data_IF_436384222869
#
_entry.id   IF_436384222869
#
_cell.length_a   1.000
_cell.length_b   1.000
_cell.length_c   1.000
_cell.angle_alpha   90.00
_cell.angle_beta   90.00
_cell.angle_gamma   90.00
#
_symmetry.space_group_name_H-M   'P 1'
#
loop_
_entity.id
_entity.type
_entity.pdbx_description
1 polymer ?
#
# COMPACT_ATOMS: atom_id res chain seq x y z
N UNK A 1 -9.40 36.07 -1.20
CA UNK A 1 -9.22 35.42 -0.25
C UNK A 1 -10.10 34.23 -0.31
N UNK A 2 -9.99 33.30 -0.90
CA UNK A 2 -10.53 32.10 -1.06
C UNK A 2 -10.07 31.26 -0.17
N UNK A 3 -11.57 30.93 1.02
CA UNK A 3 -11.00 29.47 1.79
C UNK A 3 -10.88 28.39 0.78
N UNK A 4 -9.94 27.77 0.52
CA UNK A 4 -10.06 26.42 0.10
C UNK A 4 -10.49 26.13 1.86
N UNK A 5 -11.74 25.52 1.27
CA UNK A 5 -12.49 23.99 2.21
C UNK A 5 -12.93 22.69 1.33
N UNK A 6 -11.68 22.33 1.44
CA UNK A 6 -11.60 20.94 0.87
C UNK A 6 -12.08 19.95 1.47
N UNK A 7 -13.01 20.29 1.98
CA UNK A 7 -14.16 18.96 2.01
C UNK A 7 -13.99 18.35 1.37
N UNK A 8 -13.14 17.30 1.18
CA UNK A 8 -13.35 16.15 0.38
C UNK A 8 -14.88 15.31 0.55
N UNK A 9 -15.87 16.01 0.23
CA UNK A 9 -17.62 14.85 -0.14
C UNK A 9 -17.09 14.32 -0.32
N UNK A 10 -16.39 13.45 -0.50
CA UNK A 10 -16.08 11.62 -1.16
C UNK A 10 -17.91 11.35 -1.65
N UNK A 11 -18.05 12.29 -2.70
CA UNK A 11 -19.28 11.90 -3.59
C UNK A 11 -18.96 9.89 -4.23
N UNK A 12 -19.25 9.39 -3.13
CA UNK A 12 -19.50 7.90 -3.59
C UNK A 12 -20.05 7.50 -4.08
N UNK A 13 -19.92 7.39 -5.55
CA UNK A 13 -21.42 6.72 -6.31
C UNK A 13 -21.64 5.11 -5.97
N UNK A 14 -21.90 5.01 -5.00
CA UNK A 14 -22.21 3.78 -4.80
C UNK A 14 -23.27 2.64 -5.78
N UNK A 15 -22.15 1.94 -6.13
CA UNK A 15 -22.86 0.65 -6.70
C UNK A 15 -23.83 -0.04 -4.95
N UNK A 16 -25.10 -0.67 -5.58
CA UNK A 16 -26.14 -1.17 -4.36
C UNK A 16 -25.51 -2.55 -3.70
N UNK A 17 -24.33 -2.73 -3.39
CA UNK A 17 -23.81 -3.76 -2.38
C UNK A 17 -23.78 -2.84 -1.31
N UNK A 18 -24.44 -3.23 -0.55
CA UNK A 18 -24.13 -2.66 1.06
C UNK A 18 -23.87 -3.03 2.03
N UNK A 19 -22.13 -2.82 2.08
CA UNK A 19 -21.84 -3.77 3.41
C UNK A 19 -21.58 -2.73 4.58
N UNK A 20 -21.95 -2.84 5.84
CA UNK A 20 -22.05 -1.71 6.70
C UNK A 20 -20.27 -1.47 7.07
N UNK A 21 -20.40 -0.13 7.21
CA UNK A 21 -19.09 0.73 6.81
C UNK A 21 -18.24 1.26 5.68
N UNK A 22 -18.74 0.74 4.12
CA UNK A 22 -18.40 1.03 3.23
C UNK A 22 -18.67 3.12 2.80
N UNK A 23 -19.65 3.22 3.64
CA UNK A 23 -20.04 4.66 3.59
C UNK A 23 -19.59 5.80 4.25
N UNK A 24 -18.63 5.14 5.62
CA UNK A 24 -18.30 5.48 6.89
C UNK A 24 -16.51 6.73 5.94
N UNK A 25 -16.51 7.94 6.58
CA UNK A 25 -15.35 8.73 6.24
C UNK A 25 -14.32 8.03 6.76
N UNK A 26 -12.95 8.18 5.77
CA UNK A 26 -11.58 7.79 5.97
C UNK A 26 -11.02 8.22 7.29
N UNK A 27 -11.04 7.12 7.89
CA UNK A 27 -10.65 7.76 9.92
C UNK A 27 -9.97 6.34 10.17
N UNK A 28 -9.26 6.54 11.61
CA UNK A 28 -9.03 5.90 12.08
C UNK A 28 -9.21 4.41 12.57
N UNK A 29 -8.86 3.23 12.34
CA UNK A 29 -9.86 2.27 12.60
C UNK A 29 -10.75 1.54 11.61
N UNK A 30 -11.05 2.21 10.47
CA UNK A 30 -12.45 1.73 9.50
C UNK A 30 -12.40 0.91 9.01
N UNK A 31 -13.03 -0.10 8.67
CA UNK A 31 -13.62 -1.21 8.25
C UNK A 31 -13.98 -1.27 6.62
N UNK A 32 -13.43 -1.03 5.78
CA UNK A 32 -13.50 -1.23 4.33
C UNK A 32 -13.17 -2.64 3.61
N UNK A 33 -13.37 -3.65 4.82
CA UNK A 33 -12.99 -4.37 3.89
C UNK A 33 -14.45 -5.27 3.18
N UNK A 34 -13.89 -5.76 1.93
CA UNK A 34 -14.64 -6.29 0.97
C UNK A 34 -15.61 -5.46 0.39
N UNK A 35 -14.84 -3.31 0.59
CA UNK A 35 -15.95 -2.40 -0.40
C UNK A 35 -15.65 -2.98 -1.90
N UNK A 36 -16.62 -1.83 -2.26
CA UNK A 36 -16.56 -1.82 -4.00
C UNK A 36 -16.18 -0.82 -3.98
N UNK A 37 -15.50 0.07 -4.35
CA UNK A 37 -14.97 1.44 -4.92
C UNK A 37 -14.51 1.63 -6.02
N UNK A 38 -14.94 3.19 -6.83
CA UNK A 38 -14.49 2.96 -8.00
C UNK A 38 -13.30 3.35 -8.42
N UNK A 39 -13.27 3.27 -9.91
CA UNK A 39 -11.45 3.30 -9.80
C UNK A 39 -11.28 5.00 -10.10
N UNK A 40 -9.81 4.80 -10.24
CA UNK A 40 -9.28 6.71 -10.20
C UNK A 40 -9.60 7.57 -8.71
N UNK A 41 -9.76 7.17 -7.96
CA UNK A 41 -10.27 7.81 -6.63
C UNK A 41 -9.17 8.69 -6.24
N UNK A 42 -9.32 9.74 -5.53
CA UNK A 42 -8.35 10.36 -4.91
C UNK A 42 -7.97 10.07 -3.30
N UNK A 43 -7.48 9.52 -2.80
CA UNK A 43 -6.99 8.82 -1.56
C UNK A 43 -6.12 9.83 -0.79
N UNK A 44 -5.42 10.88 -1.38
CA UNK A 44 -4.21 10.82 -1.17
C UNK A 44 -4.22 12.41 0.41
N UNK A 45 -3.08 11.68 0.56
CA UNK A 45 -2.96 12.59 2.54
C UNK A 45 -4.03 11.59 3.17
N UNK A 46 -4.98 10.72 3.11
CA UNK A 46 -6.37 9.92 3.83
C UNK A 46 -5.39 9.89 4.92
N UNK A 47 -5.83 9.61 6.25
CA UNK A 47 -5.56 9.39 7.43
C UNK A 47 -6.23 8.14 7.81
N UNK A 48 -5.87 6.99 8.12
CA UNK A 48 -6.45 5.77 8.01
C UNK A 48 -5.51 4.95 8.40
N UNK A 49 -5.03 5.19 9.80
CA UNK A 49 -4.61 3.84 10.28
C UNK A 49 -4.86 3.23 11.10
N UNK A 50 -4.77 1.72 11.13
CA UNK A 50 -5.49 0.47 11.69
C UNK A 50 -6.76 -0.08 11.35
N UNK A 51 -6.77 0.62 9.91
CA UNK A 51 -8.15 0.54 9.01
C UNK A 51 -7.86 -1.72 8.15
N UNK A 52 -9.48 -1.73 8.12
CA UNK A 52 -9.46 -2.74 7.35
C UNK A 52 -9.57 -2.41 5.72
N UNK A 53 -8.66 -2.88 4.98
CA UNK A 53 -8.76 -2.65 3.56
C UNK A 53 -8.85 -4.11 2.78
N UNK A 54 -8.91 -5.42 3.82
CA UNK A 54 -8.94 -6.61 3.03
C UNK A 54 -9.98 -6.86 2.00
N UNK A 55 -9.49 -7.65 1.11
CA UNK A 55 -10.22 -8.15 0.20
C UNK A 55 -10.90 -6.98 -0.95
N UNK A 56 -10.38 -6.02 -1.10
CA UNK A 56 -10.85 -4.47 -1.26
C UNK A 56 -10.26 -4.48 -2.92
N UNK A 57 -10.84 -3.80 -3.73
CA UNK A 57 -10.60 -3.45 -4.76
C UNK A 57 -10.02 -2.03 -5.30
N UNK A 58 -8.70 -0.91 -5.85
CA UNK A 58 -8.83 0.31 -5.83
C UNK A 58 -7.62 0.32 -6.48
N UNK A 59 -8.16 0.17 -7.82
CA UNK A 59 -7.11 -0.39 -8.70
C UNK A 59 -7.51 1.44 -9.56
N UNK A 60 -6.03 1.98 -9.63
CA UNK A 60 -5.30 3.39 -9.98
C UNK A 60 -6.03 4.31 -9.09
N UNK A 61 -6.18 4.19 -8.09
CA UNK A 61 -5.92 4.80 -6.89
C UNK A 61 -4.84 5.88 -6.31
N UNK A 62 -5.17 7.12 -5.90
CA UNK A 62 -4.45 7.65 -5.14
C UNK A 62 -4.02 8.02 -3.77
N UNK A 63 -3.16 7.02 -3.04
CA UNK A 63 -2.54 6.84 -1.81
C UNK A 63 -1.85 8.44 -1.55
N UNK A 64 -0.96 9.01 -2.41
CA UNK A 64 0.02 9.68 -1.75
C UNK A 64 -0.27 10.41 -0.42
N UNK A 65 0.79 10.51 0.04
CA UNK A 65 1.48 11.03 1.44
C UNK A 65 0.21 10.43 2.75
N UNK A 66 -1.17 9.44 2.02
CA UNK A 66 -1.72 8.97 3.23
C UNK A 66 -0.89 8.20 4.32
N UNK A 67 -1.33 7.80 5.06
CA UNK A 67 -0.97 7.60 6.80
C UNK A 67 -1.78 6.40 6.92
N UNK A 68 -1.26 4.87 6.70
CA UNK A 68 -1.98 3.61 6.57
C UNK A 68 -1.14 2.82 7.64
N UNK A 69 -0.55 3.28 8.74
CA UNK A 69 0.22 2.55 9.89
C UNK A 69 -0.94 1.68 10.19
N UNK A 70 -0.36 -0.15 10.46
CA UNK A 70 -0.40 -0.94 11.14
C UNK A 70 -2.20 -1.53 10.25
N UNK A 71 -2.44 -0.91 9.31
CA UNK A 71 -3.54 -1.36 8.46
C UNK A 71 -3.23 -2.46 7.43
N UNK A 72 -4.08 -3.37 7.26
CA UNK A 72 -4.79 -4.49 6.85
C UNK A 72 -5.11 -4.37 5.33
N UNK A 73 -3.92 -4.47 4.40
CA UNK A 73 -4.39 -4.18 2.50
C UNK A 73 -4.19 -5.62 2.12
N UNK A 74 -4.41 -6.73 2.53
CA UNK A 74 -4.42 -8.64 2.19
C UNK A 74 -5.47 -8.41 1.62
N UNK A 75 -5.03 -9.63 0.75
CA UNK A 75 -5.79 -9.98 -0.58
C UNK A 75 -6.26 -9.06 -1.13
N UNK A 76 -6.32 -7.60 -1.26
CA UNK A 76 -6.79 -6.32 -1.90
C UNK A 76 -6.22 -6.37 -3.47
N UNK A 77 -6.71 -5.40 -4.19
CA UNK A 77 -6.48 -5.43 -5.47
C UNK A 77 -6.15 -3.70 -5.63
N UNK A 78 -4.70 -3.85 -5.84
CA UNK A 78 -4.21 -1.99 -6.08
C UNK A 78 -3.44 -1.83 -7.08
N UNK A 79 -3.39 -2.69 -7.83
CA UNK A 79 -3.08 -2.64 -9.20
C UNK A 79 -2.95 -0.85 -9.93
N UNK A 80 -1.98 -0.32 -10.23
CA UNK A 80 -1.87 0.44 -11.10
C UNK A 80 -2.05 1.86 -10.31
N UNK A 81 -2.11 1.76 -8.83
CA UNK A 81 -2.31 2.55 -8.41
C UNK A 81 -1.17 3.68 -7.17
N UNK A 82 -1.03 4.33 -6.60
CA UNK A 82 0.35 5.33 -6.96
C UNK A 82 0.29 5.63 -4.61
N UNK A 83 1.04 5.14 -4.15
CA UNK A 83 1.61 5.45 -2.52
C UNK A 83 2.84 6.38 -2.45
N UNK A 84 3.13 7.20 -3.55
CA UNK A 84 4.07 7.62 -3.13
C UNK A 84 4.31 8.43 -2.15
N UNK A 85 5.67 8.51 -1.25
CA UNK A 85 5.24 9.09 0.17
C UNK A 85 4.15 8.38 1.50
N UNK A 86 3.53 7.38 0.47
CA UNK A 86 2.78 6.92 1.68
C UNK A 86 3.48 6.56 2.75
N UNK A 87 2.76 6.21 4.10
CA UNK A 87 3.33 5.88 5.46
C UNK A 87 2.69 4.67 6.32
N UNK A 88 3.38 3.57 5.31
CA UNK A 88 2.11 2.05 5.74
C UNK A 88 3.08 1.14 6.59
N UNK A 89 3.72 1.66 7.68
CA UNK A 89 4.71 1.26 8.61
C UNK A 89 3.70 -0.05 9.27
N UNK A 90 4.50 -1.04 9.37
CA UNK A 90 4.06 -2.13 9.87
C UNK A 90 2.67 -2.94 9.09
N UNK A 91 2.25 -2.50 8.11
CA UNK A 91 0.57 -2.95 7.41
C UNK A 91 1.12 -3.94 6.72
N UNK A 92 -0.53 -4.75 6.59
CA UNK A 92 -0.57 -6.13 6.14
C UNK A 92 -0.55 -6.17 4.58
N UNK A 93 -0.02 -6.60 3.69
CA UNK A 93 -0.03 -6.29 1.91
C UNK A 93 -0.09 -7.55 1.62
N UNK A 94 -0.11 -8.80 2.81
CA UNK A 94 -0.10 -10.54 2.47
C UNK A 94 -1.12 -10.72 1.10
N UNK A 95 -0.68 -11.67 0.07
CA UNK A 95 -1.60 -12.45 -1.19
C UNK A 95 -2.21 -11.05 -2.13
N UNK A 96 -1.80 -9.46 -1.60
CA UNK A 96 -2.34 -8.39 -2.59
C UNK A 96 -1.68 -8.54 -3.61
N UNK A 97 -2.67 -7.69 -4.62
CA UNK A 97 -2.20 -7.61 -6.11
C UNK A 97 -1.56 -6.18 -5.94
N UNK A 98 -0.08 -6.06 -6.15
CA UNK A 98 0.17 -4.37 -6.29
C UNK A 98 0.97 -4.63 -7.73
N UNK A 99 0.19 -4.94 -8.85
CA UNK A 99 1.02 -4.84 -9.86
C UNK A 99 1.10 -3.16 -10.52
N UNK A 100 2.23 -2.67 -10.98
CA UNK A 100 2.47 -1.34 -11.65
C UNK A 100 2.20 -0.66 -10.33
N UNK A 101 2.21 -0.98 -8.92
CA UNK A 101 1.55 0.36 -8.15
C UNK A 101 2.93 1.21 -7.96
N UNK A 102 3.13 2.51 -7.58
CA UNK A 102 3.96 3.42 -7.10
C UNK A 102 4.48 3.62 -5.93
N UNK A 103 5.63 2.81 -5.03
CA UNK A 103 5.63 2.83 -3.92
C UNK A 103 7.93 3.89 -3.48
N UNK A 104 7.46 4.86 -4.49
CA UNK A 104 8.26 5.44 -4.54
C UNK A 104 8.64 6.32 -3.32
N UNK A 105 9.64 6.37 -2.58
CA UNK A 105 9.74 7.34 -1.33
C UNK A 105 8.43 6.88 -0.48
N UNK A 106 8.50 5.45 -0.15
CA UNK A 106 7.23 5.08 0.97
C UNK A 106 8.05 4.77 2.03
N UNK A 107 7.29 4.96 3.14
CA UNK A 107 7.64 4.30 3.99
C UNK A 107 7.10 2.46 4.55
N UNK A 108 7.98 1.81 4.39
CA UNK A 108 7.26 0.11 4.09
C UNK A 108 8.07 -0.08 5.07
N UNK A 109 8.30 0.22 6.21
CA UNK A 109 9.12 -0.79 7.69
C UNK A 109 8.00 -1.90 7.74
N UNK A 110 8.62 -3.04 8.25
CA UNK A 110 8.41 -4.12 8.35
C UNK A 110 7.00 -4.51 7.71
N UNK A 111 6.49 -3.59 7.02
CA UNK A 111 5.29 -4.46 5.84
C UNK A 111 5.39 -5.65 5.48
N UNK A 112 4.41 -6.40 5.53
CA UNK A 112 4.42 -7.76 5.49
C UNK A 112 4.16 -7.63 3.79
N UNK A 113 4.79 -8.19 2.96
CA UNK A 113 4.57 -8.35 1.63
C UNK A 113 4.41 -9.59 1.01
N UNK A 114 4.36 -10.93 2.08
CA UNK A 114 4.28 -12.20 1.77
C UNK A 114 3.27 -12.44 0.30
N UNK A 115 3.78 -13.65 -0.30
CA UNK A 115 2.95 -14.12 -1.47
C UNK A 115 2.24 -13.27 -2.37
N UNK A 116 2.64 -11.65 -2.10
CA UNK A 116 1.75 -10.75 -2.88
C UNK A 116 2.59 -10.45 -4.49
N UNK A 117 1.23 -10.45 -5.53
CA UNK A 117 2.10 -9.61 -6.75
C UNK A 117 2.72 -8.21 -6.48
N UNK A 118 3.87 -8.43 -6.88
CA UNK A 118 4.35 -7.10 -7.07
C UNK A 118 5.22 -6.49 -8.53
N UNK A 119 4.52 -7.59 -9.27
CA UNK A 119 5.27 -7.66 -10.73
C UNK A 119 5.10 -5.86 -11.16
N UNK A 120 6.45 -5.35 -12.19
CA UNK A 120 6.65 -4.49 -12.09
C UNK A 120 6.39 -2.68 -11.48
N UNK A 121 6.28 -3.28 -10.14
CA UNK A 121 6.29 -2.16 -8.98
C UNK A 121 7.60 -1.54 -8.69
N UNK A 122 7.32 -0.05 -8.71
CA UNK A 122 8.51 0.69 -8.26
C UNK A 122 8.68 1.11 -6.98
N UNK A 123 9.66 0.52 -6.12
CA UNK A 123 10.05 0.96 -4.74
C UNK A 123 11.42 1.76 -4.44
N UNK A 124 11.06 2.47 -5.98
CA UNK A 124 12.89 3.66 -5.48
C UNK A 124 12.92 4.56 -4.71
N UNK A 125 13.70 4.40 -3.96
CA UNK A 125 14.52 5.41 -2.65
C UNK A 125 13.09 5.04 -1.59
N UNK A 126 12.39 3.69 -1.30
CA UNK A 126 11.59 3.30 -0.46
C UNK A 126 12.54 3.14 0.75
N UNK A 127 11.52 2.92 2.02
CA UNK A 127 12.38 2.24 3.47
C UNK A 127 11.65 1.25 3.50
N UNK A 128 12.48 0.01 3.28
CA UNK A 128 11.98 -1.50 2.97
C UNK A 128 12.62 -2.23 4.49
N UNK A 129 13.09 -1.17 5.04
CA UNK A 129 13.90 -2.09 6.37
C UNK A 129 13.05 -2.99 7.29
N UNK A 130 13.07 -4.40 7.39
CA UNK A 130 12.83 -5.36 8.39
C UNK A 130 11.40 -6.07 7.19
N UNK A 131 10.97 -5.62 5.84
CA UNK A 131 9.98 -5.89 4.98
C UNK A 131 10.42 -7.31 4.75
N UNK A 132 9.18 -8.12 4.68
CA UNK A 132 9.28 -9.51 4.58
C UNK A 132 8.45 -9.80 2.67
N UNK A 133 9.46 -10.01 1.91
CA UNK A 133 8.73 -10.51 0.89
C UNK A 133 8.97 -12.12 0.34
N UNK A 134 8.61 -12.90 1.53
CA UNK A 134 8.33 -14.12 1.45
C UNK A 134 7.66 -14.93 0.07
N UNK A 135 7.70 -15.45 -1.03
CA UNK A 135 6.74 -15.96 -1.90
C UNK A 135 6.15 -15.23 -2.09
N UNK A 136 6.55 -13.78 -2.32
CA UNK A 136 6.47 -12.77 -3.12
C UNK A 136 6.70 -13.12 -4.73
N UNK A 137 5.77 -12.31 -5.66
CA UNK A 137 6.26 -12.08 -6.99
C UNK A 137 7.08 -10.88 -7.53
N UNK A 138 8.49 -10.67 -7.54
CA UNK A 138 8.80 -9.71 -7.55
C UNK A 138 9.59 -9.00 -9.20
N UNK A 139 9.17 -9.51 -10.24
CA UNK A 139 9.34 -9.92 -11.47
C UNK A 139 9.19 -8.29 -11.97
N UNK A 140 9.95 -7.89 -12.60
CA UNK A 140 10.67 -6.65 -13.17
C UNK A 140 10.36 -5.37 -12.05
N UNK A 141 10.36 -5.62 -10.71
CA UNK A 141 10.53 -4.46 -9.81
C UNK A 141 11.61 -3.66 -9.40
N UNK A 142 11.57 -2.71 -8.91
CA UNK A 142 12.41 -1.99 -9.40
C UNK A 142 12.82 -1.21 -7.62
N UNK A 143 14.12 -1.54 -7.30
CA UNK A 143 14.52 -1.44 -5.76
C UNK A 143 15.70 -0.30 -5.55
N UNK A 144 15.11 0.26 -7.07
CA UNK A 144 16.67 1.37 -7.13
C UNK A 144 16.39 2.55 -5.98
N UNK A 145 17.64 2.49 -4.55
CA UNK A 145 17.79 3.74 -3.70
C UNK A 145 17.00 2.82 -2.61
N UNK A 146 16.53 1.97 -2.89
CA UNK A 146 15.29 1.63 -1.42
C UNK A 146 16.82 0.63 -0.21
N UNK A 147 16.20 1.23 0.93
CA UNK A 147 16.91 0.45 2.20
C UNK A 147 16.37 -1.16 2.34
N UNK A 148 16.73 -1.62 2.06
CA UNK A 148 16.49 -3.56 2.11
C UNK A 148 16.95 -4.19 3.39
N UNK A 149 18.16 -3.35 4.37
CA UNK A 149 18.44 -3.79 5.27
C UNK A 149 17.31 -4.75 6.42
N UNK A 150 18.02 -5.78 6.38
CA UNK A 150 16.96 -6.53 7.45
C UNK A 150 16.08 -7.56 6.58
N UNK A 151 15.87 -6.97 5.36
CA UNK A 151 14.77 -7.19 4.83
C UNK A 151 14.48 -9.28 4.76
N UNK A 152 13.41 -9.69 4.99
CA UNK A 152 13.35 -10.96 4.72
C UNK A 152 12.78 -10.76 3.34
N UNK A 153 14.12 -11.73 2.11
CA UNK A 153 13.59 -12.00 0.04
C UNK A 153 12.92 -12.47 -0.21
N UNK A 154 12.64 -13.10 -0.98
CA UNK A 154 11.32 -13.91 -1.72
C UNK A 154 11.68 -15.69 -1.46
N UNK A 155 13.15 -15.42 -1.33
CA UNK A 155 13.43 -17.16 -0.78
C UNK A 155 13.63 -17.47 0.69
N UNK A 156 12.77 -16.53 1.66
CA UNK A 156 13.12 -16.40 2.91
C UNK A 156 14.51 -15.70 3.28
N UNK A 157 15.19 -15.77 2.98
CA UNK A 157 16.54 -15.09 3.70
C UNK A 157 16.69 -13.93 3.52
N UNK A 158 17.51 -13.53 4.32
CA UNK A 158 17.79 -12.38 5.24
C UNK A 158 18.91 -11.35 4.09
N UNK A 159 18.04 -10.01 3.85
CA UNK A 159 19.05 -9.28 3.48
C UNK A 159 20.30 -8.39 4.34
N UNK A 160 21.38 -8.91 4.22
CA UNK A 160 22.76 -8.76 5.06
C UNK A 160 22.82 -6.57 5.50
N UNK A 161 23.54 -6.11 6.26
CA UNK A 161 23.30 -4.35 6.23
C UNK A 161 24.29 -4.50 5.49
N UNK A 162 23.34 -2.93 4.51
CA UNK A 162 24.20 -1.89 3.48
C UNK A 162 23.19 -2.80 2.17
N UNK A 163 22.40 -3.05 2.33
CA UNK A 163 21.17 -3.71 1.07
C UNK A 163 20.97 -2.41 0.68
N UNK A 164 21.41 -1.81 0.32
CA UNK A 164 20.68 -0.40 -0.90
C UNK A 164 20.09 -0.99 -2.54
N UNK A 165 19.10 -0.57 -2.70
CA UNK A 165 18.99 -1.23 -4.15
C UNK A 165 19.14 -2.46 -4.76
N UNK A 166 19.24 -3.56 -3.87
CA UNK A 166 19.67 -4.85 -4.00
C UNK A 166 19.92 -5.32 -2.47
N UNK A 167 19.39 -6.49 -2.88
CA UNK A 167 19.28 -7.43 -0.96
C UNK A 167 20.81 -8.59 -1.76
N UNK A 168 21.65 -7.87 -0.68
CA UNK A 168 22.84 -8.65 -0.17
C UNK A 168 22.61 -10.18 0.58
N UNK A 169 22.89 -11.19 0.75
CA UNK A 169 23.08 -12.40 1.21
C UNK A 169 24.19 -12.96 1.23
#
# INVERSE_FOLDING_TARGET
MKKILSLLILSFLFSTNINAGCDDAPVDGVDYSNCQFSEEQDLSRAYIPNSDLSFISFIKVNFDKSIMMNSILSNGNFAESSFFRANLYEANLEGGNFEKTNFTSANLTRVNFKAASLIEVNFKDSNLFEADFTGSNITNASFEGANLNNATWVDGEKCFLGSIGVCNK
#
